data_IF_002257338255
#
_entry.id   IF_002257338255
#
_cell.length_a   1.000
_cell.length_b   1.000
_cell.length_c   1.000
_cell.angle_alpha   90.00
_cell.angle_beta   90.00
_cell.angle_gamma   90.00
#
_symmetry.space_group_name_H-M   'P 1'
#
loop_
_entity.id
_entity.type
_entity.pdbx_description
1 polymer ?
#
# COMPACT_ATOMS: atom_id res chain seq x y z
N UNK A 1 -5.48 -2.94 -19.59
CA UNK A 1 -4.23 -4.15 -18.62
C UNK A 1 -3.50 -3.49 -18.17
N UNK A 2 -3.20 -3.91 -16.93
CA UNK A 2 -2.37 -3.36 -15.96
C UNK A 2 -0.77 -3.06 -15.50
N UNK A 3 -0.51 -3.00 -16.94
CA UNK A 3 1.08 -2.82 -17.54
C UNK A 3 1.98 -2.43 -17.05
N UNK A 4 1.02 -0.71 -16.39
CA UNK A 4 2.06 0.36 -15.65
C UNK A 4 1.38 0.72 -14.03
N UNK A 5 0.75 0.25 -13.65
CA UNK A 5 0.74 0.11 -12.01
C UNK A 5 1.85 0.09 -11.16
N UNK A 6 2.00 1.11 -10.52
CA UNK A 6 3.12 0.89 -9.49
C UNK A 6 2.21 1.36 -8.19
N UNK A 7 3.03 0.21 -7.09
CA UNK A 7 2.57 0.27 -5.97
C UNK A 7 3.62 0.88 -5.14
N UNK A 8 3.83 2.40 -4.57
CA UNK A 8 4.80 2.51 -4.14
C UNK A 8 4.82 2.44 -2.34
N UNK A 9 5.27 1.65 -1.42
CA UNK A 9 5.61 1.85 0.05
C UNK A 9 6.94 2.52 0.18
N UNK A 10 6.28 3.66 0.92
CA UNK A 10 7.64 4.92 1.21
C UNK A 10 6.85 5.10 2.85
N UNK A 11 8.47 5.85 3.19
CA UNK A 11 8.22 6.25 4.92
C UNK A 11 6.88 7.53 5.20
N UNK A 12 6.19 7.43 5.70
CA UNK A 12 4.66 8.59 6.39
C UNK A 12 5.87 9.40 7.17
N UNK A 13 5.74 10.06 6.23
CA UNK A 13 6.73 11.93 6.61
C UNK A 13 6.58 12.39 7.86
N UNK A 14 5.54 12.43 8.77
CA UNK A 14 5.03 12.72 9.74
C UNK A 14 5.42 11.73 10.96
N UNK A 15 5.39 10.79 10.52
CA UNK A 15 5.71 9.24 11.64
C UNK A 15 6.42 8.65 10.76
N UNK A 16 7.81 8.31 11.89
CA UNK A 16 8.76 7.05 11.62
C UNK A 16 8.21 6.34 11.91
N UNK A 17 7.37 5.41 12.70
CA UNK A 17 6.69 4.51 12.92
C UNK A 17 5.37 4.10 11.77
N UNK A 18 4.88 4.85 10.98
CA UNK A 18 4.26 3.96 9.80
C UNK A 18 4.77 4.55 8.59
N UNK A 19 4.51 3.42 7.48
CA UNK A 19 4.56 3.50 5.96
C UNK A 19 3.40 4.09 5.21
N UNK A 20 3.73 4.05 4.23
CA UNK A 20 2.33 4.51 3.56
C UNK A 20 2.50 4.00 2.24
N UNK A 21 1.22 3.15 1.77
CA UNK A 21 1.61 3.02 0.37
C UNK A 21 0.40 3.18 -0.51
N UNK A 22 0.34 3.19 -1.80
CA UNK A 22 0.13 4.00 -2.70
C UNK A 22 0.45 3.47 -3.81
N UNK A 23 -0.58 3.62 -4.86
CA UNK A 23 -0.95 2.95 -6.25
C UNK A 23 -0.95 4.24 -7.35
N UNK A 24 -0.13 4.26 -8.07
CA UNK A 24 -0.17 5.20 -9.08
C UNK A 24 0.33 4.65 -10.71
N UNK A 25 -0.37 5.19 -11.48
CA UNK A 25 -0.07 4.82 -13.00
C UNK A 25 0.15 6.26 -13.95
N UNK A 26 0.86 5.45 -14.87
CA UNK A 26 1.77 6.71 -16.02
C UNK A 26 0.52 7.43 -16.51
N UNK A 27 -0.85 7.21 -16.39
CA UNK A 27 -1.88 7.98 -16.73
C UNK A 27 -2.50 8.65 -15.55
N UNK A 28 -2.55 7.86 -14.52
CA UNK A 28 -3.07 8.65 -12.91
C UNK A 28 -1.72 8.82 -12.09
N UNK A 29 -1.59 10.02 -12.04
CA UNK A 29 -0.09 10.12 -10.74
C UNK A 29 -0.55 9.56 -9.92
N UNK A 30 -1.65 9.78 -8.66
CA UNK A 30 -2.18 8.88 -7.84
C UNK A 30 -3.59 8.15 -8.23
N UNK A 31 -3.49 6.85 -7.74
CA UNK A 31 -5.08 6.01 -7.40
C UNK A 31 -5.39 6.47 -6.45
N UNK A 32 -6.91 6.56 -6.02
CA UNK A 32 -7.25 6.79 -4.67
C UNK A 32 -7.16 5.66 -3.59
N UNK A 33 -5.93 4.82 -3.39
CA UNK A 33 -5.97 3.43 -2.95
C UNK A 33 -4.74 3.49 -1.67
N UNK A 34 -4.44 5.48 -1.41
CA UNK A 34 -3.64 5.10 0.00
C UNK A 34 -4.10 4.69 1.04
N UNK A 35 -3.23 3.92 1.94
CA UNK A 35 -3.35 3.81 2.98
C UNK A 35 -1.86 3.82 3.72
N UNK A 36 -2.11 4.13 4.72
CA UNK A 36 -1.09 3.92 6.22
C UNK A 36 -1.10 2.82 7.19
N UNK A 37 -0.22 2.17 6.84
CA UNK A 37 -0.16 1.18 8.20
C UNK A 37 1.09 1.51 8.94
N UNK A 38 1.46 0.53 10.12
CA UNK A 38 2.33 0.09 11.40
C UNK A 38 3.37 0.01 10.37
N UNK A 39 4.74 0.46 10.77
CA UNK A 39 5.64 -0.19 10.51
C UNK A 39 6.09 -1.27 10.74
N UNK A 40 6.23 -1.65 12.11
CA UNK A 40 6.24 -2.98 12.95
C UNK A 40 5.33 -4.10 12.27
N UNK A 41 4.14 -3.85 11.74
CA UNK A 41 3.52 -4.71 11.08
C UNK A 41 3.92 -5.10 9.72
N UNK A 42 4.19 -3.85 9.06
CA UNK A 42 4.68 -4.11 7.86
C UNK A 42 6.18 -4.90 7.59
N UNK A 43 7.27 -4.68 8.81
CA UNK A 43 8.72 -5.35 8.60
C UNK A 43 8.07 -6.87 9.45
N UNK A 44 7.00 -7.41 10.25
CA UNK A 44 6.81 -8.60 10.63
C UNK A 44 6.37 -9.07 10.15
N UNK A 45 5.09 -8.90 9.15
CA UNK A 45 4.73 -9.80 8.05
C UNK A 45 4.79 -9.42 6.72
N UNK A 46 5.23 -8.45 6.26
CA UNK A 46 5.22 -7.93 5.03
C UNK A 46 3.80 -7.48 4.26
N UNK A 47 4.12 -6.93 3.29
CA UNK A 47 3.32 -5.58 2.55
C UNK A 47 1.38 -6.60 2.51
N UNK A 48 1.51 -7.82 1.73
CA UNK A 48 0.60 -8.25 1.21
C UNK A 48 -0.16 -8.33 2.87
N UNK A 49 0.53 -9.31 3.46
CA UNK A 49 -0.21 -9.37 5.13
C UNK A 49 -0.52 -8.76 5.90
N UNK A 50 0.33 -7.71 5.64
CA UNK A 50 -0.92 -5.95 6.25
C UNK A 50 -1.68 -5.95 5.54
N UNK A 51 -1.85 -5.78 4.61
CA UNK A 51 -3.27 -4.82 3.87
C UNK A 51 -4.40 -6.55 3.92
N UNK A 52 -4.16 -7.76 3.69
CA UNK A 52 -4.75 -8.72 3.93
C UNK A 52 -5.70 -8.32 5.59
N UNK A 53 -4.73 -8.04 6.57
CA UNK A 53 -5.29 -8.10 7.87
C UNK A 53 -5.50 -6.61 8.29
N UNK A 54 -6.02 -5.70 7.54
CA UNK A 54 -6.23 -4.35 7.84
C UNK A 54 -7.40 -4.48 7.08
N UNK A 55 -7.76 -5.15 6.17
CA UNK A 55 -9.06 -5.34 5.59
C UNK A 55 -10.25 -5.94 5.93
N UNK A 56 -9.63 -7.30 6.87
CA UNK A 56 -10.45 -7.85 7.63
C UNK A 56 -10.51 -7.01 9.05
N UNK A 57 -9.71 -6.54 9.46
CA UNK A 57 -10.05 -6.10 10.88
C UNK A 57 -10.28 -4.55 10.79
N UNK A 58 -10.60 -3.78 10.01
CA UNK A 58 -11.03 -2.54 9.54
C UNK A 58 -12.32 -2.36 9.60
N UNK A 59 -13.22 -1.31 10.59
CA UNK A 59 -14.53 -0.80 10.78
C UNK A 59 -14.93 0.09 9.42
N UNK A 60 -13.83 0.44 8.75
CA UNK A 60 -13.92 1.74 8.18
C UNK A 60 -13.72 1.17 6.33
N UNK A 61 -14.72 1.02 5.86
CA UNK A 61 -15.62 0.46 4.74
C UNK A 61 -14.56 1.26 3.58
N UNK A 62 -14.25 2.47 3.85
CA UNK A 62 -13.10 3.37 2.73
C UNK A 62 -11.93 2.70 2.39
N UNK A 63 -11.44 2.38 4.06
CA UNK A 63 -9.75 1.99 4.19
C UNK A 63 -10.51 0.31 3.35
N UNK A 64 -10.72 -0.28 3.56
CA UNK A 64 -11.39 -2.30 3.49
C UNK A 64 -11.15 -1.82 1.28
N UNK A 65 -11.82 -0.67 1.33
CA UNK A 65 -12.22 -0.43 -0.28
C UNK A 65 -10.65 -0.16 -0.93
N UNK A 66 -9.70 0.34 0.00
CA UNK A 66 -8.64 0.73 -0.74
C UNK A 66 -7.35 -0.38 -0.38
N UNK A 67 -7.63 -1.05 0.98
CA UNK A 67 -6.81 -2.40 1.21
C UNK A 67 -6.97 -3.47 -0.35
N UNK A 68 -8.01 -3.42 -0.61
CA UNK A 68 -8.78 -4.50 -1.70
C UNK A 68 -8.12 -3.90 -3.15
N UNK A 69 -8.57 -2.30 -3.15
CA UNK A 69 -7.77 -2.32 -4.64
C UNK A 69 -6.20 -2.30 -4.38
N UNK A 70 -5.64 -2.11 -3.60
CA UNK A 70 -4.16 -2.55 -3.92
C UNK A 70 -3.51 -3.60 -3.58
N UNK A 71 -4.76 -4.66 -3.12
CA UNK A 71 -4.14 -6.46 -3.12
C UNK A 71 -4.79 -6.34 -4.54
N UNK A 72 -5.52 -6.08 -5.32
CA UNK A 72 -6.05 -6.61 -6.49
C UNK A 72 -5.19 -5.82 -7.80
N UNK A 73 -4.16 -4.75 -7.41
CA UNK A 73 -3.14 -4.17 -8.50
C UNK A 73 -2.05 -4.98 -7.69
N UNK A 74 -1.70 -5.59 -6.67
CA UNK A 74 -0.52 -6.36 -6.65
C UNK A 74 -1.05 -7.78 -7.15
N UNK A 75 -1.54 -8.53 -6.74
CA UNK A 75 -2.30 -9.58 -7.62
C UNK A 75 -2.16 -9.48 -9.42
N UNK A 76 -2.24 -8.29 -9.74
CA UNK A 76 -2.52 -8.15 -11.63
C UNK A 76 -1.83 -7.99 -11.75
N UNK A 77 0.21 -8.11 -11.18
CA UNK A 77 1.26 -7.78 -11.54
C UNK A 77 2.10 -6.74 -11.63
N UNK A 78 1.35 -5.93 -10.57
CA UNK A 78 1.59 -4.32 -10.32
C UNK A 78 2.97 -4.24 -9.66
N UNK A 79 4.01 -3.12 -10.47
CA UNK A 79 5.32 -3.01 -10.25
C UNK A 79 5.40 -2.53 -8.38
N UNK A 80 6.00 -2.93 -7.49
CA UNK A 80 6.25 -2.49 -6.32
C UNK A 80 7.71 -1.97 -6.13
N UNK A 81 7.32 -0.86 -5.36
CA UNK A 81 8.68 0.19 -5.66
C UNK A 81 9.02 0.24 -4.06
N UNK A 82 9.98 0.17 -3.43
CA UNK A 82 9.97 0.60 -1.95
C UNK A 82 11.08 1.76 -2.13
N UNK A 83 10.53 3.03 -1.20
CA UNK A 83 11.63 4.00 -0.86
C UNK A 83 11.46 4.03 0.34
N UNK A 84 11.66 3.44 0.97
CA UNK A 84 12.15 3.40 2.60
C UNK A 84 13.14 4.18 2.38
N UNK A 85 13.75 4.69 3.63
CA UNK A 85 14.87 5.08 3.92
C UNK A 85 15.50 4.08 4.80
N UNK A 86 16.72 3.00 4.09
CA UNK A 86 17.30 2.33 5.01
C UNK A 86 17.93 3.14 6.02
N UNK A 87 17.48 2.64 7.15
CA UNK A 87 18.42 3.84 8.37
C UNK A 87 20.06 3.18 8.29
#
# INVERSE_FOLDING_TARGET
>A
MPENIVVEVSNYRSSPKKVTIKAYCNENKTLPSAVNISLEQYESVGLIQSLTQLEHSSNNQLLTDKCKALLNYIASGATIRMNCYAR
#
